data_IF_228353987727
#
_entry.id   IF_228353987727
#
_cell.length_a   1.000
_cell.length_b   1.000
_cell.length_c   1.000
_cell.angle_alpha   90.00
_cell.angle_beta   90.00
_cell.angle_gamma   90.00
#
_symmetry.space_group_name_H-M   'P 1'
#
loop_
_entity.id
_entity.type
_entity.pdbx_description
1 polymer ?
#
# COMPACT_ATOMS: atom_id res chain seq x y z
N UNK A 1 12.20 10.42 -4.12
CA UNK A 1 12.14 9.93 -2.37
C UNK A 1 11.63 8.26 -2.65
N UNK A 2 10.49 7.58 -3.06
CA UNK A 2 9.97 6.29 -3.63
C UNK A 2 10.52 5.87 -4.39
N UNK A 3 11.31 5.92 -5.45
CA UNK A 3 12.12 5.56 -6.41
C UNK A 3 13.55 4.94 -5.43
N UNK A 4 13.97 5.62 -4.51
CA UNK A 4 15.22 5.40 -3.61
C UNK A 4 14.81 4.44 -2.61
N UNK A 5 13.37 4.42 -2.00
CA UNK A 5 13.22 3.55 -1.28
C UNK A 5 12.95 2.06 -1.98
N UNK A 6 12.17 1.72 -2.57
CA UNK A 6 12.28 1.02 -4.33
C UNK A 6 13.87 0.52 -3.99
N UNK A 7 14.93 1.21 -5.02
CA UNK A 7 15.67 0.43 -5.59
C UNK A 7 16.88 -0.18 -4.18
N UNK A 8 17.04 1.62 -3.37
CA UNK A 8 17.84 0.73 -1.90
C UNK A 8 17.59 -0.59 -0.56
N UNK A 9 16.25 -0.58 -0.95
CA UNK A 9 15.50 -1.61 0.06
C UNK A 9 15.66 -3.33 -0.93
N UNK A 10 15.51 -3.10 -2.38
CA UNK A 10 15.56 -4.55 -3.14
C UNK A 10 17.19 -4.19 -3.35
N UNK A 11 17.58 -3.96 -3.65
CA UNK A 11 19.51 -3.74 -3.78
C UNK A 11 19.90 -4.67 -2.33
N UNK A 12 19.31 -3.78 -1.16
CA UNK A 12 19.76 -4.60 0.02
C UNK A 12 19.43 -5.48 0.52
N UNK A 13 17.90 -5.79 0.51
CA UNK A 13 17.10 -7.52 0.18
C UNK A 13 17.87 -8.36 -0.19
N UNK A 14 18.61 -8.26 -1.71
CA UNK A 14 19.37 -9.05 -2.83
C UNK A 14 20.45 -9.38 -1.78
N UNK A 15 21.37 -8.25 -1.35
CA UNK A 15 22.69 -8.66 -1.08
C UNK A 15 22.63 -9.04 0.73
N UNK A 16 21.82 -8.58 1.25
CA UNK A 16 21.68 -9.23 2.97
C UNK A 16 21.08 -10.87 2.66
N UNK A 17 19.88 -11.32 1.85
CA UNK A 17 18.85 -12.25 2.44
C UNK A 17 19.48 -13.29 0.72
N UNK A 18 19.62 -12.44 -0.50
CA UNK A 18 20.19 -13.64 -1.51
C UNK A 18 18.52 -13.61 -2.48
N UNK A 19 17.43 -12.58 -2.10
CA UNK A 19 16.28 -12.76 -2.10
C UNK A 19 16.27 -11.96 -3.66
N UNK A 20 15.66 -12.25 -4.89
CA UNK A 20 15.51 -11.40 -5.90
C UNK A 20 14.33 -10.47 -5.99
N UNK A 21 14.69 -9.70 -6.67
CA UNK A 21 13.61 -8.38 -6.34
C UNK A 21 12.04 -8.47 -7.04
N UNK A 22 11.63 -9.61 -8.03
CA UNK A 22 10.59 -10.03 -8.51
C UNK A 22 10.46 -10.97 -7.68
N UNK A 23 10.90 -11.44 -6.37
CA UNK A 23 10.24 -12.50 -5.33
C UNK A 23 9.66 -11.47 -4.27
N UNK A 24 9.86 -10.37 -4.54
CA UNK A 24 9.31 -9.23 -3.38
C UNK A 24 7.66 -8.33 -3.84
N UNK A 25 6.85 -8.31 -3.12
CA UNK A 25 6.13 -7.86 -2.98
C UNK A 25 6.38 -6.55 -2.24
N UNK A 26 6.55 -5.34 -2.75
CA UNK A 26 6.32 -3.85 -2.20
C UNK A 26 5.00 -3.08 -2.04
N UNK A 27 4.72 -2.36 -1.14
CA UNK A 27 3.25 -2.33 -0.66
C UNK A 27 2.91 -1.13 0.05
N UNK A 28 2.29 -0.46 0.33
CA UNK A 28 1.69 0.77 0.88
C UNK A 28 0.26 0.39 1.51
N UNK A 29 -0.02 -0.06 3.40
CA UNK A 29 -1.11 -0.07 3.24
C UNK A 29 -1.95 1.63 3.49
N UNK A 30 -3.92 0.96 2.69
CA UNK A 30 -4.57 1.98 2.73
C UNK A 30 -5.73 1.32 3.29
N UNK A 31 -6.08 1.75 4.51
CA UNK A 31 -5.84 2.57 5.48
C UNK A 31 -4.31 2.26 6.43
N UNK A 32 -3.65 2.80 6.75
CA UNK A 32 -2.49 2.75 6.89
C UNK A 32 -2.41 2.54 8.96
N UNK A 33 -2.17 1.26 9.25
CA UNK A 33 -1.93 0.98 10.77
C UNK A 33 -1.79 2.40 11.49
N UNK A 34 -0.44 3.50 11.06
CA UNK A 34 -0.29 4.45 11.66
C UNK A 34 0.09 5.56 10.65
N UNK A 35 -0.26 6.49 11.02
CA UNK A 35 0.15 7.92 9.60
C UNK A 35 2.09 8.70 10.12
N UNK A 36 2.31 7.57 9.53
CA UNK A 36 3.88 7.97 8.81
C UNK A 36 4.10 6.85 8.02
N UNK A 37 4.44 7.49 6.10
CA UNK A 37 4.63 6.65 5.23
C UNK A 37 5.57 5.87 5.97
N UNK A 38 5.09 4.70 5.35
CA UNK A 38 5.84 2.93 5.47
C UNK A 38 5.47 2.41 4.40
N UNK A 39 6.63 1.68 4.07
CA UNK A 39 6.29 0.33 2.98
C UNK A 39 6.70 -0.75 3.55
N UNK A 40 5.94 -1.86 2.91
CA UNK A 40 6.06 -3.43 3.33
C UNK A 40 7.52 -3.99 1.87
N UNK A 41 7.79 -4.14 2.40
CA UNK A 41 8.63 -5.47 1.48
C UNK A 41 8.92 -6.90 1.80
N UNK A 42 8.00 -7.60 1.69
CA UNK A 42 7.03 -8.98 1.84
C UNK A 42 7.87 -10.22 0.65
N UNK A 43 8.38 -11.23 1.59
CA UNK A 43 8.08 -12.06 0.39
C UNK A 43 6.83 -12.76 -0.26
N UNK A 44 7.08 -13.14 -1.93
CA UNK A 44 6.31 -13.70 -2.58
C UNK A 44 5.80 -14.62 -2.36
N UNK A 45 6.19 -15.61 -1.36
CA UNK A 45 6.10 -17.01 -0.75
C UNK A 45 5.41 -17.01 0.60
N UNK A 46 5.32 -15.75 0.66
CA UNK A 46 4.41 -15.73 2.50
C UNK A 46 3.59 -14.85 2.24
N UNK A 47 2.24 -15.42 2.64
CA UNK A 47 0.79 -14.78 2.14
C UNK A 47 0.17 -14.05 4.12
N UNK A 48 1.33 -13.02 3.45
CA UNK A 48 1.49 -11.78 4.55
C UNK A 48 -0.19 -10.99 5.11
N UNK A 49 -0.50 -11.26 6.41
CA UNK A 49 -2.20 -10.13 6.96
C UNK A 49 -1.67 -9.08 6.00
N UNK A 50 -2.98 -8.87 5.73
CA UNK A 50 -3.09 -7.49 5.05
C UNK A 50 -2.26 -6.84 3.46
N UNK A 51 -1.78 -7.87 2.95
CA UNK A 51 -1.76 -8.14 1.61
C UNK A 51 -2.68 -7.86 0.50
N UNK A 52 -3.96 -7.84 0.88
CA UNK A 52 -5.07 -8.42 -0.48
C UNK A 52 -5.11 -6.78 -0.85
N UNK A 53 -5.50 -6.97 -2.12
CA UNK A 53 -5.88 -6.17 -3.25
C UNK A 53 -6.72 -4.77 -2.38
N UNK A 54 -7.78 -5.22 -1.20
CA UNK A 54 -8.27 -4.14 -0.35
C UNK A 54 -7.45 -3.42 0.84
N UNK A 55 -6.23 -3.61 1.09
CA UNK A 55 -5.48 -3.13 2.21
C UNK A 55 -3.88 -2.80 1.48
N UNK A 56 -3.88 -3.40 -0.11
CA UNK A 56 -2.48 -3.07 -0.03
C UNK A 56 -2.23 -2.21 -1.71
N UNK A 57 -1.40 -1.33 -2.09
CA UNK A 57 -1.20 -0.86 -2.64
C UNK A 57 0.23 -1.02 -3.56
N UNK A 58 0.41 -1.23 -4.37
CA UNK A 58 1.60 -1.20 -4.85
C UNK A 58 2.53 -0.32 -4.87
N UNK A 59 3.56 -0.14 -4.78
CA UNK A 59 4.74 0.79 -4.41
C UNK A 59 5.20 1.47 -6.33
N UNK A 60 5.18 0.52 -6.89
CA UNK A 60 5.41 0.58 -8.30
C UNK A 60 4.30 1.50 -8.84
N UNK A 61 2.98 0.78 -9.12
CA UNK A 61 1.90 1.59 -9.38
C UNK A 61 1.93 3.00 -8.58
N UNK A 62 2.35 3.30 -7.53
CA UNK A 62 2.60 4.22 -6.55
C UNK A 62 3.11 5.20 -7.65
N UNK A 63 4.25 4.98 -7.99
CA UNK A 63 5.28 5.62 -8.56
C UNK A 63 4.83 6.23 -9.66
N UNK A 64 4.48 4.96 -10.43
CA UNK A 64 3.70 4.92 -11.80
C UNK A 64 2.69 6.22 -11.96
N UNK A 65 1.67 6.24 -10.97
CA UNK A 65 0.26 6.48 -10.91
C UNK A 65 0.79 8.52 -10.25
N UNK A 66 2.12 8.81 -9.48
CA UNK A 66 2.55 9.95 -9.63
C UNK A 66 3.66 10.58 -10.23
N UNK A 67 4.04 9.88 -11.68
CA UNK A 67 4.95 10.19 -12.45
C UNK A 67 3.29 10.75 -14.03
N UNK A 68 2.44 9.58 -14.13
CA UNK A 68 1.43 10.15 -14.93
C UNK A 68 0.55 11.23 -14.57
N UNK A 69 -0.04 11.46 -13.03
CA UNK A 69 -0.47 12.66 -12.59
C UNK A 69 0.12 12.84 -11.66
N UNK A 70 0.80 13.86 -11.00
CA UNK A 70 1.27 14.47 -9.74
C UNK A 70 0.10 14.47 -8.74
N UNK A 71 -0.84 15.02 -8.93
CA UNK A 71 -1.63 14.96 -7.89
C UNK A 71 -2.74 13.62 -7.67
N UNK A 72 -2.58 12.82 -8.70
CA UNK A 72 -3.55 11.33 -8.98
C UNK A 72 -3.83 11.22 -7.05
N UNK A 73 -3.06 10.79 -6.51
CA UNK A 73 -4.23 10.49 -5.03
C UNK A 73 -4.73 11.25 -4.14
N UNK A 74 -4.71 12.55 -4.58
CA UNK A 74 -5.72 13.57 -4.19
C UNK A 74 -6.57 13.62 -4.93
N UNK A 75 -6.95 13.13 -6.27
CA UNK A 75 -8.44 13.14 -6.90
C UNK A 75 -8.78 11.37 -7.01
N UNK A 76 -7.80 10.04 -6.77
CA UNK A 76 -8.38 9.17 -7.49
C UNK A 76 -9.26 8.75 -5.82
N UNK A 77 -10.43 7.80 -6.25
CA UNK A 77 -11.36 7.07 -4.81
C UNK A 77 -10.20 5.86 -4.96
N UNK A 78 -9.90 5.89 -3.55
CA UNK A 78 -9.34 4.57 -3.00
C UNK A 78 -10.12 3.82 -2.24
N UNK A 79 -9.80 2.33 -2.73
CA UNK A 79 -11.04 1.14 -1.89
C UNK A 79 -10.26 0.88 -0.90
N UNK A 80 -10.74 0.28 0.22
CA UNK A 80 -10.41 0.23 1.82
C UNK A 80 -11.23 -0.84 1.80
N UNK A 81 -11.20 -1.60 3.28
CA UNK A 81 -11.76 -2.24 3.54
C UNK A 81 -11.43 -1.86 5.59
N UNK A 82 -12.96 -2.06 5.92
CA UNK A 82 -13.11 -1.58 7.80
C UNK A 82 -13.91 -2.39 8.46
N UNK A 83 -13.32 -3.14 9.89
CA UNK A 83 -13.91 -3.96 10.49
C UNK A 83 -15.53 -2.79 10.40
N UNK A 84 -16.48 -4.30 10.92
CA UNK A 84 -18.48 -3.02 11.19
C UNK A 84 -18.25 -2.75 12.12
N UNK A 85 -17.25 -2.76 13.55
CA UNK A 85 -17.38 -1.98 14.27
C UNK A 85 -16.08 -0.24 14.04
N UNK A 86 -15.61 -0.34 13.36
CA UNK A 86 -14.81 0.67 13.58
C UNK A 86 -15.44 2.05 13.34
N UNK A 87 -15.23 2.81 13.59
CA UNK A 87 -15.68 4.27 13.44
C UNK A 87 -15.56 5.19 12.35
N UNK A 88 -14.59 4.85 11.23
CA UNK A 88 -14.43 5.23 10.13
C UNK A 88 -15.21 4.36 9.19
N UNK A 89 -15.66 3.56 9.51
CA UNK A 89 -17.22 2.77 8.78
C UNK A 89 -18.68 3.50 8.72
N UNK A 90 -18.31 3.80 9.63
CA UNK A 90 -20.08 4.58 10.51
C UNK A 90 -19.83 6.08 9.96
N UNK A 91 -18.57 6.86 10.45
CA UNK A 91 -18.58 7.88 9.61
C UNK A 91 -18.98 8.50 7.96
N UNK A 92 -18.28 7.21 7.03
CA UNK A 92 -18.41 6.88 6.13
C UNK A 92 -20.33 6.43 5.25
N UNK A 93 -20.60 6.03 6.40
CA UNK A 93 -22.22 5.73 6.26
C UNK A 93 -22.84 7.05 6.39
N UNK A 94 -22.63 7.55 7.08
CA UNK A 94 -23.29 8.89 7.76
C UNK A 94 -23.33 9.82 6.69
N UNK A 95 -21.79 10.33 5.33
CA UNK A 95 -21.69 10.43 4.63
C UNK A 95 -22.74 10.52 3.58
N UNK A 96 -22.88 9.81 3.53
CA UNK A 96 -23.43 8.74 2.23
C UNK A 96 -22.49 8.39 1.45
N UNK A 97 -21.51 7.72 1.70
CA UNK A 97 -20.15 7.60 1.15
C UNK A 97 -20.43 5.47 0.94
N UNK A 98 -21.05 4.67 1.48
CA UNK A 98 -21.04 3.73 1.89
C UNK A 98 -22.46 3.06 1.87
N UNK A 99 -23.03 2.21 1.32
CA UNK A 99 -24.33 1.65 2.29
C UNK A 99 -24.09 0.88 3.32
N UNK A 100 -24.76 0.18 3.94
CA UNK A 100 -24.63 -0.66 4.81
C UNK A 100 -24.65 -2.32 4.68
#
# INVERSE_FOLDING_TARGET
MLENIRDRSLSTIREKYGVRPDQIRAYFHYQPSFFHLHVHFVSLKYDAPASTTLSAVLLDDVISNLQLVPDYYKKATLTFTRKASDKLLEMFREAGRCEK
#
